data_IF_309442965401
#
_entry.id   IF_309442965401
#
_cell.length_a   1.000
_cell.length_b   1.000
_cell.length_c   1.000
_cell.angle_alpha   90.00
_cell.angle_beta   90.00
_cell.angle_gamma   90.00
#
_symmetry.space_group_name_H-M   'P 1'
#
loop_
_entity.id
_entity.type
_entity.pdbx_description
1 polymer ?
#
# COMPACT_ATOMS: atom_id res chain seq x y z
N UNK A 1 -11.75 2.67 6.53
CA UNK A 1 -9.97 1.79 5.89
C UNK A 1 -11.00 1.24 4.96
N UNK A 2 -9.54 2.09 3.64
CA UNK A 2 -9.66 1.54 2.46
C UNK A 2 -8.30 0.12 2.36
N UNK A 3 -8.48 -0.29 1.57
CA UNK A 3 -7.08 -1.49 1.09
C UNK A 3 -6.74 -1.01 -0.40
N UNK A 4 -5.89 -0.77 -0.58
CA UNK A 4 -4.94 -0.22 -1.61
C UNK A 4 -4.42 -1.24 -2.30
N UNK A 5 -4.32 -1.62 -3.61
CA UNK A 5 -3.41 -2.90 -4.33
C UNK A 5 -2.88 -2.79 -5.37
N UNK A 6 -1.43 -2.73 -5.58
CA UNK A 6 -1.38 -2.68 -7.14
C UNK A 6 -1.29 -4.10 -7.72
N UNK A 7 -1.82 -5.17 -7.65
CA UNK A 7 -2.05 -6.44 -8.08
C UNK A 7 -3.49 -6.09 -8.94
N UNK A 8 -3.58 -6.62 -10.67
CA UNK A 8 -4.87 -6.78 -11.00
C UNK A 8 -5.81 -8.19 -10.15
N UNK A 9 -7.22 -7.91 -10.83
CA UNK A 9 -8.02 -9.32 -10.46
C UNK A 9 -7.49 -10.41 -11.26
N UNK A 10 -7.20 -11.42 -10.32
CA UNK A 10 -7.82 -12.05 -9.48
C UNK A 10 -7.21 -12.61 -8.10
N UNK A 11 -6.33 -11.63 -7.77
CA UNK A 11 -5.78 -11.77 -6.41
C UNK A 11 -6.53 -11.12 -5.57
N UNK A 12 -7.29 -10.11 -5.68
CA UNK A 12 -7.91 -9.74 -4.95
C UNK A 12 -9.17 -10.03 -3.57
N UNK A 13 -9.39 -11.20 -4.30
CA UNK A 13 -10.36 -12.28 -3.54
C UNK A 13 -9.90 -13.25 -1.71
N UNK A 14 -8.23 -13.22 -2.50
CA UNK A 14 -7.50 -13.57 -1.64
C UNK A 14 -7.43 -12.99 0.02
N UNK A 15 -6.70 -11.73 -1.13
CA UNK A 15 -6.38 -10.18 -0.32
C UNK A 15 -7.99 -10.10 1.10
N UNK A 16 -8.48 -9.92 0.54
CA UNK A 16 -9.96 -9.98 1.54
C UNK A 16 -10.55 -10.98 2.28
N UNK A 17 -10.44 -11.61 2.18
CA UNK A 17 -10.65 -13.40 3.12
C UNK A 17 -9.81 -13.32 4.04
N UNK A 18 -8.57 -12.75 3.87
CA UNK A 18 -7.63 -12.86 4.82
C UNK A 18 -7.69 -11.67 6.16
N UNK A 19 -7.85 -10.77 5.64
CA UNK A 19 -8.44 -9.69 6.33
C UNK A 19 -9.63 -10.03 7.51
N UNK A 20 -10.56 -10.42 6.30
CA UNK A 20 -12.28 -10.88 7.36
C UNK A 20 -11.41 -11.91 8.27
N UNK A 21 -10.72 -12.76 7.78
CA UNK A 21 -9.90 -14.09 8.58
C UNK A 21 -9.74 -13.76 10.01
N UNK A 22 -9.15 -12.29 9.93
CA UNK A 22 -8.20 -11.83 10.95
C UNK A 22 -9.29 -10.63 11.59
N UNK A 23 -10.55 -10.62 11.41
CA UNK A 23 -10.99 -9.88 11.96
C UNK A 23 -11.02 -8.17 11.65
N UNK A 24 -10.09 -7.82 10.43
CA UNK A 24 -10.02 -6.41 10.20
C UNK A 24 -11.18 -6.10 9.43
N UNK A 25 -11.86 -4.73 9.73
CA UNK A 25 -12.93 -4.24 8.80
C UNK A 25 -12.63 -3.61 7.92
N UNK A 26 -12.91 -4.00 6.66
CA UNK A 26 -12.46 -2.84 5.34
C UNK A 26 -13.43 -2.50 4.76
N UNK A 27 -13.75 -1.39 4.44
CA UNK A 27 -14.66 -0.60 4.10
C UNK A 27 -14.68 -0.62 2.58
N UNK A 28 -13.37 -0.40 2.09
CA UNK A 28 -13.32 0.01 0.45
C UNK A 28 -12.20 -1.10 0.29
N UNK A 29 -12.08 -1.56 -0.99
CA UNK A 29 -10.75 -2.57 -1.77
C UNK A 29 -10.50 -1.87 -3.19
N UNK A 30 -9.66 -1.16 -3.50
CA UNK A 30 -9.05 -0.90 -4.63
C UNK A 30 -7.85 -1.63 -5.27
N UNK A 31 -8.13 -2.07 -6.46
CA UNK A 31 -7.01 -2.59 -7.24
C UNK A 31 -6.39 -1.94 -8.38
N UNK A 32 -5.56 -1.17 -7.99
CA UNK A 32 -5.13 0.22 -9.16
C UNK A 32 -4.12 -0.51 -10.41
N UNK A 33 -3.61 -1.63 -10.22
CA UNK A 33 -2.94 -2.51 -11.54
C UNK A 33 -2.09 -1.96 -12.07
N UNK A 34 -1.29 -1.45 -10.90
CA UNK A 34 -0.09 -0.40 -11.53
C UNK A 34 0.01 1.01 -11.78
N UNK A 35 -1.26 1.94 -11.49
CA UNK A 35 -1.33 2.52 -11.91
C UNK A 35 -1.03 3.42 -10.41
N UNK A 36 -0.46 5.13 -10.53
CA UNK A 36 -0.29 5.76 -9.46
C UNK A 36 -1.08 6.28 -8.26
N UNK A 37 -0.44 5.47 -7.18
CA UNK A 37 -1.13 6.08 -5.89
C UNK A 37 -1.13 7.55 -5.36
N UNK A 38 -0.30 8.07 -6.00
CA UNK A 38 -0.33 9.46 -5.24
C UNK A 38 -1.56 10.14 -5.79
N UNK A 39 -2.51 9.87 -7.67
CA UNK A 39 -3.49 10.48 -7.90
C UNK A 39 -4.66 10.15 -7.40
N UNK A 40 -4.79 8.68 -6.82
CA UNK A 40 -5.76 8.01 -6.24
C UNK A 40 -5.44 8.68 -4.61
N UNK A 41 -4.27 8.73 -3.99
CA UNK A 41 -4.29 9.51 -2.51
C UNK A 41 -5.06 11.22 -2.44
N UNK A 42 -4.42 11.66 -3.39
CA UNK A 42 -5.56 13.45 -3.58
C UNK A 42 -6.87 13.02 -3.38
N UNK A 43 -7.46 12.42 -4.12
CA UNK A 43 -8.77 12.13 -4.40
C UNK A 43 -9.77 11.61 -3.25
N UNK A 44 -9.28 10.35 -2.99
CA UNK A 44 -9.53 9.66 -1.37
C UNK A 44 -9.37 10.58 -0.14
N UNK A 45 -8.39 10.84 0.05
CA UNK A 45 -7.55 12.07 1.01
C UNK A 45 -7.74 11.17 2.25
N UNK A 46 -7.20 10.27 2.25
CA UNK A 46 -7.29 9.60 3.26
C UNK A 46 -6.45 10.23 4.64
N UNK A 47 -6.48 10.17 6.55
CA UNK A 47 -5.98 10.85 7.63
C UNK A 47 -4.55 9.41 7.43
N UNK A 48 -4.24 8.87 7.16
CA UNK A 48 -2.90 7.85 6.99
C UNK A 48 -2.71 6.90 6.24
N UNK A 49 -1.39 6.76 5.51
CA UNK A 49 -1.07 5.88 4.65
C UNK A 49 -0.29 5.10 4.92
N UNK A 50 -0.44 3.60 4.67
CA UNK A 50 0.80 2.75 4.90
C UNK A 50 1.40 2.05 3.73
N UNK A 51 2.27 1.87 3.62
CA UNK A 51 3.52 1.09 2.10
C UNK A 51 4.36 0.28 2.70
N UNK A 52 4.70 -0.95 1.99
CA UNK A 52 5.94 -1.49 2.10
C UNK A 52 7.05 -1.26 1.33
N UNK A 53 6.89 -0.03 -0.11
CA UNK A 53 7.97 0.20 -1.14
C UNK A 53 8.33 1.84 -0.29
N UNK A 54 9.33 2.10 -0.16
CA UNK A 54 10.13 3.46 0.16
C UNK A 54 9.50 4.53 -1.16
N UNK A 55 10.07 4.22 -2.15
CA UNK A 55 9.58 4.83 -3.39
C UNK A 55 7.75 5.20 -3.25
N UNK A 56 6.74 4.63 -2.89
CA UNK A 56 5.54 4.90 -2.73
C UNK A 56 5.26 5.69 -1.19
N UNK A 57 5.98 5.16 -0.59
CA UNK A 57 6.06 6.33 0.68
C UNK A 57 6.69 7.90 0.67
N UNK A 58 7.45 7.77 0.19
CA UNK A 58 8.21 9.22 -0.17
C UNK A 58 7.09 10.12 -1.26
N UNK A 59 7.00 9.55 -2.29
CA UNK A 59 5.77 10.26 -2.66
C UNK A 59 4.60 10.37 -1.96
N UNK A 60 3.67 9.45 -1.16
CA UNK A 60 2.78 9.57 -0.46
C UNK A 60 2.51 10.81 0.40
N UNK A 61 3.98 10.87 1.21
CA UNK A 61 4.40 11.32 2.19
C UNK A 61 4.13 13.14 1.69
N UNK A 62 4.18 13.56 0.53
CA UNK A 62 4.02 14.91 -0.23
C UNK A 62 2.37 14.99 0.32
N UNK A 63 1.54 14.25 0.00
CA UNK A 63 0.36 14.42 -0.08
C UNK A 63 -0.73 14.06 1.70
N UNK A 64 -0.56 13.06 2.36
CA UNK A 64 -0.73 12.43 3.66
C UNK A 64 0.03 12.01 4.11
N UNK A 65 0.10 11.74 5.62
CA UNK A 65 0.60 10.95 6.68
C UNK A 65 1.00 9.71 6.44
N UNK A 66 2.47 9.29 6.38
CA UNK A 66 2.56 8.08 5.65
C UNK A 66 3.90 7.16 6.64
N UNK A 67 2.98 6.20 6.59
CA UNK A 67 4.04 5.29 7.52
C UNK A 67 4.42 3.91 6.53
N UNK A 68 6.16 4.02 6.43
CA UNK A 68 6.42 2.98 5.77
C UNK A 68 6.55 1.87 6.92
N UNK A 69 6.23 0.67 6.34
CA UNK A 69 6.08 -0.15 6.91
C UNK A 69 7.35 -1.76 5.70
N UNK A 70 8.23 -1.76 7.20
CA UNK A 70 9.49 -2.30 6.50
C UNK A 70 9.02 -4.04 6.55
N UNK A 71 9.18 -4.34 5.02
CA UNK A 71 9.00 -6.35 4.71
C UNK A 71 9.39 -6.47 3.49
N UNK A 72 9.72 -7.43 3.40
CA UNK A 72 10.37 -7.94 1.55
C UNK A 72 11.63 -7.63 1.41
N UNK A 73 12.14 -8.53 0.64
CA UNK A 73 13.19 -8.28 -0.49
C UNK A 73 13.73 -7.03 -1.34
N UNK A 74 12.63 -6.03 -1.31
CA UNK A 74 12.85 -4.48 -2.20
C UNK A 74 13.15 -3.78 -0.90
N UNK A 75 13.37 -3.89 0.18
CA UNK A 75 13.96 -2.82 1.45
C UNK A 75 15.22 -3.33 1.59
N UNK A 76 15.68 -4.35 0.60
CA UNK A 76 17.24 -5.13 1.64
C UNK A 76 18.56 -3.81 1.13
N UNK A 77 19.24 -3.02 2.12
CA UNK A 77 20.15 -2.23 2.09
C UNK A 77 21.18 -3.57 1.37
N UNK A 78 21.25 -3.04 0.10
CA UNK A 78 22.13 -3.83 -0.50
C UNK A 78 23.92 -2.80 0.17
N UNK A 79 25.13 -4.12 0.96
CA UNK A 79 25.94 -3.53 1.30
C UNK A 79 26.90 -2.80 0.36
N UNK A 80 27.40 -1.88 0.41
CA UNK A 80 28.25 -0.88 -0.50
C UNK A 80 29.36 -1.72 0.06
N UNK A 81 29.89 -2.62 -0.28
CA UNK A 81 31.35 -3.40 -0.48
C UNK A 81 32.78 -2.32 -0.48
N UNK A 82 33.17 -1.75 0.58
CA UNK A 82 34.34 -0.82 0.19
C UNK A 82 35.45 -1.68 0.49
#
# INVERSE_FOLDING_TARGET
>A
MALVTARSAPAHERAIRTLMAWSVAVDEAMFLGGKDKTAFLAEFRPDIFFDDHVRNCETASQLVATGHVPYGINNECRPVLH
#
